data_IF_986717045701
#
_entry.id   IF_986717045701
#
_cell.length_a   1.000
_cell.length_b   1.000
_cell.length_c   1.000
_cell.angle_alpha   90.00
_cell.angle_beta   90.00
_cell.angle_gamma   90.00
#
_symmetry.space_group_name_H-M   'P 1'
#
loop_
_entity.id
_entity.type
_entity.pdbx_description
1 polymer ?
#
# COMPACT_ATOMS: atom_id res chain seq x y z
N UNK A 1 -4.15 12.07 -20.79
CA UNK A 1 -4.01 13.09 -19.94
C UNK A 1 -2.52 13.10 -19.35
N UNK A 2 -1.92 13.94 -19.03
CA UNK A 2 -0.37 13.88 -18.32
C UNK A 2 -0.25 13.26 -16.76
N UNK A 3 0.80 12.38 -16.90
CA UNK A 3 0.52 11.13 -15.89
C UNK A 3 0.94 11.78 -14.75
N UNK A 4 2.01 13.31 -14.54
CA UNK A 4 1.85 14.13 -13.22
C UNK A 4 0.95 14.29 -12.64
N UNK A 5 -0.01 14.47 -12.99
CA UNK A 5 -1.54 15.01 -11.97
C UNK A 5 -1.73 13.37 -11.55
N UNK A 6 -1.61 12.35 -11.46
CA UNK A 6 -2.18 11.20 -10.99
C UNK A 6 -1.17 10.57 -10.30
N UNK A 7 0.60 10.80 -10.64
CA UNK A 7 1.25 10.83 -9.66
C UNK A 7 1.06 11.45 -8.79
N UNK A 8 0.64 12.84 -8.83
CA UNK A 8 0.70 13.83 -7.51
C UNK A 8 -0.33 13.03 -6.51
N UNK A 9 -1.29 12.88 -7.06
CA UNK A 9 -2.35 12.36 -6.38
C UNK A 9 -2.25 11.37 -5.50
N UNK A 10 -2.01 10.26 -6.16
CA UNK A 10 -1.37 9.21 -5.69
C UNK A 10 -0.70 9.56 -4.30
N UNK A 11 0.69 10.09 -4.89
CA UNK A 11 1.34 10.36 -3.84
C UNK A 11 1.16 11.46 -2.30
N UNK A 12 0.10 12.07 -2.64
CA UNK A 12 -1.11 12.72 -1.39
C UNK A 12 -1.59 11.85 -0.77
N UNK A 13 -2.34 10.91 -1.73
CA UNK A 13 -3.18 10.04 -0.60
C UNK A 13 -2.44 8.92 0.62
N UNK A 14 -1.08 8.02 -0.60
CA UNK A 14 -0.47 7.58 0.28
C UNK A 14 0.15 8.59 1.81
N UNK A 15 0.75 9.53 1.44
CA UNK A 15 1.31 10.26 2.49
C UNK A 15 0.35 10.49 3.27
N UNK A 16 -0.72 10.89 3.27
CA UNK A 16 -2.36 10.96 4.17
C UNK A 16 -2.45 9.76 4.57
N UNK A 17 -2.41 8.56 4.20
CA UNK A 17 -2.51 6.82 4.86
C UNK A 17 -1.24 6.80 5.79
N UNK A 18 -0.22 7.05 5.69
CA UNK A 18 0.79 6.81 6.32
C UNK A 18 1.15 7.72 7.35
N UNK A 19 0.34 9.25 7.89
CA UNK A 19 0.25 10.33 9.11
C UNK A 19 -1.31 9.76 9.36
N UNK A 20 -1.90 9.14 9.01
CA UNK A 20 -2.87 8.53 9.90
C UNK A 20 -2.59 7.02 10.41
N UNK A 21 -1.88 6.58 10.16
CA UNK A 21 -1.50 5.36 10.97
C UNK A 21 -0.55 5.45 11.82
N UNK A 22 0.51 6.54 11.90
CA UNK A 22 0.83 6.83 13.00
C UNK A 22 0.41 7.97 14.43
N UNK A 23 -1.06 8.01 14.00
CA UNK A 23 -2.01 8.94 14.96
C UNK A 23 -3.05 7.71 15.37
N UNK A 24 -2.59 6.37 14.85
CA UNK A 24 -3.43 5.26 16.09
C UNK A 24 -2.32 4.92 16.85
N UNK A 25 -0.93 5.30 17.50
CA UNK A 25 -0.19 4.64 18.03
C UNK A 25 -0.73 5.97 19.40
N UNK A 26 -1.22 6.35 20.02
CA UNK A 26 -1.62 6.60 20.89
C UNK A 26 -0.75 6.70 22.42
N UNK A 27 -0.72 7.90 22.88
CA UNK A 27 0.03 8.27 24.07
C UNK A 27 -0.02 7.55 25.15
N UNK A 28 0.30 6.65 25.94
CA UNK A 28 0.48 6.02 27.22
C UNK A 28 -0.17 6.89 28.37
N UNK A 29 -0.94 6.74 29.12
CA UNK A 29 -1.16 7.68 30.28
C UNK A 29 -0.43 6.92 31.46
N UNK A 30 0.96 7.56 31.93
CA UNK A 30 1.48 7.52 32.58
C UNK A 30 3.05 7.91 32.13
N UNK A 31 4.21 7.98 33.25
CA UNK A 31 5.65 8.65 33.41
C UNK A 31 6.62 7.69 33.23
N UNK A 32 6.43 6.08 33.26
CA UNK A 32 7.13 4.99 33.21
C UNK A 32 7.66 4.36 32.10
N UNK A 33 8.56 3.59 31.74
CA UNK A 33 8.93 2.62 30.76
C UNK A 33 8.11 1.62 30.65
N UNK A 34 7.73 1.17 31.91
CA UNK A 34 6.86 0.08 31.79
C UNK A 34 5.19 0.51 31.02
N UNK A 35 4.97 1.48 31.39
CA UNK A 35 3.78 1.80 30.10
C UNK A 35 3.92 1.90 29.35
N UNK A 36 4.68 1.64 28.29
CA UNK A 36 5.39 1.80 27.09
C UNK A 36 4.72 -0.19 26.17
N UNK A 37 5.22 -0.78 27.68
CA UNK A 37 4.71 -2.40 27.08
C UNK A 37 3.80 -2.74 26.39
N UNK A 38 2.67 -2.40 26.97
CA UNK A 38 1.46 -2.51 26.40
C UNK A 38 0.85 -2.12 24.77
N UNK A 39 2.26 -1.10 24.91
CA UNK A 39 1.48 -0.87 23.62
C UNK A 39 2.32 -1.62 21.87
N UNK A 40 3.04 -2.51 22.36
CA UNK A 40 4.40 -3.21 21.35
C UNK A 40 3.47 -3.96 20.28
N UNK A 41 1.96 -4.09 20.49
CA UNK A 41 1.02 -4.87 19.53
C UNK A 41 0.48 -4.05 18.25
N UNK A 42 0.52 -2.85 18.57
CA UNK A 42 -0.15 -1.66 18.08
C UNK A 42 1.39 -1.05 17.59
N UNK A 43 1.86 -1.20 18.01
CA UNK A 43 3.66 -0.33 17.46
C UNK A 43 4.38 -1.68 15.94
N UNK A 44 4.17 -2.98 16.74
CA UNK A 44 4.54 -3.88 15.78
C UNK A 44 3.34 -3.78 14.71
N UNK A 45 1.97 -3.72 14.77
CA UNK A 45 1.16 -3.42 13.36
C UNK A 45 1.54 -2.34 12.49
N UNK A 46 1.97 -1.05 13.09
CA UNK A 46 1.98 0.13 12.52
C UNK A 46 3.47 -0.16 11.77
N UNK A 47 4.54 -0.59 12.42
CA UNK A 47 5.60 -0.86 11.82
C UNK A 47 6.12 -1.87 10.37
N UNK A 48 4.69 -2.68 10.78
CA UNK A 48 4.42 -4.02 9.27
C UNK A 48 3.66 -2.91 8.34
N UNK A 49 2.82 -2.83 8.30
CA UNK A 49 1.56 -2.12 7.80
C UNK A 49 2.45 -0.25 6.91
N UNK A 50 3.57 0.18 7.61
CA UNK A 50 4.32 1.24 7.18
C UNK A 50 5.37 0.67 6.26
N UNK A 51 5.81 -0.24 6.44
CA UNK A 51 6.82 -0.91 5.29
C UNK A 51 5.87 -1.39 4.19
N UNK A 52 4.89 -2.15 4.69
CA UNK A 52 3.63 -2.77 3.19
C UNK A 52 3.56 -1.39 2.79
N UNK A 53 2.89 0.18 3.17
CA UNK A 53 2.33 0.52 2.43
C UNK A 53 3.84 1.79 1.34
N UNK A 54 5.05 1.77 1.92
CA UNK A 54 6.27 1.66 1.68
C UNK A 54 6.48 1.26 0.10
N UNK A 55 6.22 -0.30 0.22
CA UNK A 55 6.37 -0.85 -0.69
C UNK A 55 5.35 -0.16 -1.65
N UNK A 56 4.14 -0.45 -1.68
CA UNK A 56 3.57 0.01 -2.89
C UNK A 56 3.66 1.26 -3.33
N UNK A 57 3.71 1.95 -2.70
CA UNK A 57 4.23 3.92 -2.89
C UNK A 57 5.56 3.52 -3.49
N UNK A 58 6.56 2.86 -3.64
CA UNK A 58 7.97 2.57 -4.26
C UNK A 58 7.46 2.20 -5.79
N UNK A 59 6.80 1.28 -5.31
CA UNK A 59 6.38 0.31 -6.72
C UNK A 59 5.57 1.11 -7.85
N UNK A 60 4.15 2.16 -7.03
CA UNK A 60 3.77 2.74 -7.81
C UNK A 60 4.59 4.23 -8.40
N UNK A 61 5.05 4.86 -7.66
CA UNK A 61 6.23 5.47 -8.16
C UNK A 61 7.34 5.25 -9.18
N UNK A 62 7.86 3.86 -9.42
CA UNK A 62 8.56 3.62 -10.29
C UNK A 62 7.92 3.03 -11.41
N UNK A 63 6.34 2.66 -11.10
CA UNK A 63 5.73 2.29 -12.53
C UNK A 63 4.79 3.55 -13.10
N UNK A 64 4.86 4.95 -12.74
CA UNK A 64 4.20 5.80 -12.90
C UNK A 64 5.42 6.91 -13.43
N UNK A 65 6.83 6.63 -12.68
CA UNK A 65 8.23 7.32 -13.77
C UNK A 65 8.01 6.58 -14.62
N UNK A 66 7.53 5.43 -15.18
CA UNK A 66 8.36 4.67 -16.63
C UNK A 66 7.08 4.67 -17.68
N UNK A 67 5.77 5.07 -17.36
CA UNK A 67 4.86 4.90 -18.05
C UNK A 67 5.11 6.56 -18.77
N UNK A 68 4.71 6.72 -20.18
CA UNK A 68 4.58 7.93 -20.82
C UNK A 68 3.57 8.87 -21.55
N UNK A 69 2.12 7.96 -20.96
CA UNK A 69 0.59 7.62 -20.90
C UNK A 69 -0.07 7.40 -19.83
N UNK A 70 -1.36 8.13 -19.72
CA UNK A 70 -2.65 7.69 -18.74
C UNK A 70 -3.65 8.23 -19.67
N UNK A 71 -4.51 6.94 -19.21
CA UNK A 71 -6.01 7.19 -19.83
C UNK A 71 -7.19 6.70 -19.12
N UNK A 72 -8.16 6.70 -19.09
CA UNK A 72 -9.44 6.93 -18.18
C UNK A 72 -9.48 5.35 -17.29
N UNK A 73 -8.95 4.36 -18.04
CA UNK A 73 -9.10 2.68 -17.12
C UNK A 73 -7.97 2.43 -16.25
N UNK A 74 -6.64 3.11 -17.07
CA UNK A 74 -5.86 3.26 -15.42
C UNK A 74 -6.00 3.98 -14.43
N UNK A 75 -6.35 5.43 -14.35
CA UNK A 75 -7.01 6.37 -13.59
C UNK A 75 -8.05 5.13 -12.66
N UNK A 76 -8.85 4.64 -12.96
CA UNK A 76 -9.97 3.93 -12.40
C UNK A 76 -9.52 3.12 -11.74
N UNK A 77 -8.05 2.13 -12.39
CA UNK A 77 -7.46 0.90 -11.96
C UNK A 77 -6.91 1.62 -10.36
N UNK A 78 -6.39 2.95 -10.29
CA UNK A 78 -5.54 3.31 -9.79
C UNK A 78 -6.48 3.69 -8.11
N UNK A 79 -7.35 4.62 -8.53
CA UNK A 79 -9.01 4.89 -7.55
C UNK A 79 -8.90 3.51 -6.85
N UNK A 80 -8.75 2.17 -7.32
CA UNK A 80 -9.35 1.32 -6.64
C UNK A 80 -8.23 1.07 -6.16
N UNK A 81 -7.00 1.07 -6.32
CA UNK A 81 -6.05 0.59 -5.21
C UNK A 81 -6.01 1.80 -4.23
N UNK A 82 -5.44 2.60 -4.19
CA UNK A 82 -6.08 3.98 -3.50
C UNK A 82 -7.10 3.86 -2.04
N UNK A 83 -8.25 2.75 -2.97
CA UNK A 83 -9.19 2.82 -2.20
C UNK A 83 -9.26 1.70 -0.75
N UNK A 84 -8.52 0.41 -1.95
CA UNK A 84 -7.64 -0.01 -0.48
C UNK A 84 -7.06 0.01 0.46
N UNK A 85 -5.73 0.65 -0.44
CA UNK A 85 -4.98 1.27 0.60
C UNK A 85 -5.68 2.60 1.56
N UNK A 86 -6.28 3.01 1.48
CA UNK A 86 -7.08 3.59 2.80
C UNK A 86 -7.70 3.32 3.66
N UNK A 87 -8.13 1.80 3.43
CA UNK A 87 -8.85 1.32 5.15
C UNK A 87 -7.18 0.77 5.36
N UNK A 88 -6.41 0.92 5.48
CA UNK A 88 -5.00 -0.08 5.75
C UNK A 88 -5.09 0.47 7.43
N UNK A 89 -5.39 1.74 7.94
CA UNK A 89 -4.96 2.67 8.90
C UNK A 89 -5.97 1.65 10.27
N UNK A 90 -7.61 0.99 9.42
CA UNK A 90 -8.45 0.54 10.56
C UNK A 90 -8.08 -0.53 10.60
N UNK A 91 -7.64 -1.65 9.90
CA UNK A 91 -7.61 -2.64 9.75
C UNK A 91 -6.27 -2.89 10.29
N UNK A 92 -5.22 -2.37 10.47
CA UNK A 92 -3.90 -2.22 11.31
C UNK A 92 -4.40 -1.91 12.70
N UNK A 93 -4.61 -0.95 12.76
CA UNK A 93 -5.19 -0.19 14.20
C UNK A 93 -6.51 -1.39 14.87
N UNK A 94 -7.39 -2.45 14.65
CA UNK A 94 -8.25 -3.06 14.54
C UNK A 94 -7.19 -4.90 14.95
N UNK A 95 -6.24 -4.86 14.21
CA UNK A 95 -5.25 -5.93 14.36
C UNK A 95 -4.63 -5.86 15.59
N UNK A 96 -3.96 -4.45 15.45
CA UNK A 96 -3.28 -4.09 16.96
C UNK A 96 -3.93 -4.31 18.25
N UNK A 97 -4.72 -3.35 17.87
CA UNK A 97 -5.49 -3.13 19.55
C UNK A 97 -6.06 -4.34 20.31
N UNK A 98 -6.58 -5.52 19.28
CA UNK A 98 -7.00 -6.60 19.48
C UNK A 98 -5.84 -7.55 19.44
N UNK A 99 -4.71 -7.47 19.78
CA UNK A 99 -4.00 -8.21 20.09
C UNK A 99 -3.70 -9.50 19.21
N UNK A 100 -4.25 -9.80 18.00
CA UNK A 100 -3.53 -10.55 16.47
C UNK A 100 -5.36 -11.46 17.02
N UNK A 101 -5.72 -11.28 17.58
CA UNK A 101 -7.05 -12.28 17.47
C UNK A 101 -7.39 -12.57 16.12
N UNK A 102 -8.02 -13.89 15.77
CA UNK A 102 -8.16 -14.49 14.41
C UNK A 102 -9.06 -13.38 13.70
N UNK A 103 -9.99 -12.81 13.94
CA UNK A 103 -11.04 -12.02 13.29
C UNK A 103 -10.00 -10.80 12.53
N UNK A 104 -9.62 -10.01 13.43
CA UNK A 104 -9.16 -8.95 13.28
C UNK A 104 -7.60 -8.91 12.33
N UNK A 105 -7.23 -10.46 12.22
CA UNK A 105 -5.83 -10.55 11.67
C UNK A 105 -6.26 -10.99 9.99
N UNK A 106 -7.49 -12.08 10.18
CA UNK A 106 -7.88 -12.17 8.66
C UNK A 106 -8.64 -11.25 7.88
N UNK A 107 -9.14 -10.04 8.57
CA UNK A 107 -9.76 -8.59 8.30
C UNK A 107 -8.32 -7.77 7.65
N UNK A 108 -7.11 -7.82 8.35
CA UNK A 108 -6.22 -7.36 7.81
C UNK A 108 -5.46 -7.64 6.05
N UNK A 109 -5.34 -9.49 6.91
CA UNK A 109 -4.97 -10.19 5.62
C UNK A 109 -6.16 -10.33 3.98
N UNK A 110 -7.25 -9.86 4.60
CA UNK A 110 -8.36 -10.08 3.12
C UNK A 110 -7.89 -8.71 2.64
N UNK A 111 -7.95 -7.47 3.17
CA UNK A 111 -7.69 -6.11 2.90
C UNK A 111 -6.23 -6.48 1.65
N UNK A 112 -5.17 -6.78 2.61
CA UNK A 112 -3.87 -7.05 1.67
C UNK A 112 -4.01 -8.02 0.84
N UNK A 113 -4.81 -8.39 0.48
CA UNK A 113 -4.49 -9.63 -0.69
C UNK A 113 -5.66 -8.62 -1.39
N UNK A 114 -6.58 -7.74 -1.52
CA UNK A 114 -7.71 -7.10 -2.21
C UNK A 114 -6.41 -5.79 -2.50
N UNK A 115 -5.83 -5.23 -1.62
CA UNK A 115 -4.56 -4.24 -2.35
C UNK A 115 -3.17 -4.94 -3.13
N UNK A 116 -2.77 -6.16 -3.04
CA UNK A 116 -2.90 -6.67 -4.09
C UNK A 116 -3.46 -6.77 -5.50
N UNK A 117 -4.44 -7.88 -5.31
CA UNK A 117 -5.37 -7.94 -6.56
C UNK A 117 -5.42 -6.50 -7.33
N UNK A 118 -5.52 -5.51 -6.70
CA UNK A 118 -5.78 -4.04 -6.93
C UNK A 118 -5.04 -3.77 -7.61
N UNK A 119 -3.80 -4.04 -7.16
CA UNK A 119 -2.43 -3.67 -8.14
C UNK A 119 -2.06 -4.28 -9.27
N UNK A 120 -2.54 -5.80 -9.11
CA UNK A 120 -1.80 -6.94 -10.22
C UNK A 120 -3.32 -5.91 -11.58
N UNK A 121 -4.32 -5.18 -10.97
CA UNK A 121 -5.13 -5.07 -12.26
C UNK A 121 -4.76 -3.55 -12.65
N UNK A 122 -4.04 -2.74 -12.10
CA UNK A 122 -3.55 -1.47 -12.45
C UNK A 122 -2.11 -1.63 -13.39
N UNK A 123 -1.20 -2.34 -13.09
CA UNK A 123 -0.54 -3.16 -13.42
C UNK A 123 -0.50 -3.83 -14.98
N UNK A 124 -1.79 -4.47 -14.81
CA UNK A 124 -2.29 -5.41 -16.29
C UNK A 124 -2.56 -4.25 -17.27
N UNK A 125 -3.08 -3.09 -16.60
CA UNK A 125 -4.30 -1.99 -17.67
C UNK A 125 -2.83 -1.32 -17.84
N UNK A 126 -1.70 -1.16 -17.21
CA UNK A 126 -0.98 0.17 -17.88
C UNK A 126 -0.07 -0.82 -18.66
N UNK A 127 0.31 -1.99 -18.59
CA UNK A 127 0.43 -2.98 -19.52
C UNK A 127 0.13 -2.93 -20.86
N UNK A 128 -1.21 -3.48 -21.12
CA UNK A 128 -2.20 -3.42 -22.38
C UNK A 128 -2.13 -2.02 -22.71
N UNK A 129 -1.93 -0.96 -22.47
CA UNK A 129 -1.92 0.44 -22.53
C UNK A 129 -0.57 0.76 -23.85
N UNK A 130 0.42 0.62 -22.84
CA UNK A 130 1.83 -0.13 -23.53
C UNK A 130 2.24 -1.21 -24.18
N UNK A 131 1.48 -1.73 -24.76
CA UNK A 131 1.34 -2.98 -25.12
C UNK A 131 2.61 -2.72 -26.29
N UNK A 132 2.94 -2.51 -27.03
CA UNK A 132 3.42 -1.95 -28.58
C UNK A 132 5.47 -1.16 -27.85
N UNK A 133 5.08 -1.00 -26.66
CA UNK A 133 6.49 -0.18 -25.91
C UNK A 133 7.41 -1.98 -25.60
N UNK A 134 8.26 -1.81 -25.73
CA UNK A 134 9.10 -2.76 -25.91
C UNK A 134 10.28 -2.31 -24.32
N UNK A 135 10.26 -1.31 -24.34
CA UNK A 135 10.96 -0.58 -22.64
C UNK A 135 9.94 -1.10 -21.63
N UNK A 136 8.98 -0.37 -21.76
CA UNK A 136 7.78 -1.28 -20.51
C UNK A 136 7.47 -2.50 -20.20
N UNK A 137 7.69 -3.54 -21.21
CA UNK A 137 7.69 -5.01 -21.17
C UNK A 137 8.99 -5.55 -20.37
N UNK A 138 10.57 -4.91 -20.81
CA UNK A 138 11.20 -5.57 -20.03
C UNK A 138 11.53 -5.19 -18.56
N UNK A 139 10.97 -4.17 -18.55
CA UNK A 139 10.57 -3.18 -16.99
C UNK A 139 9.67 -3.77 -16.02
N UNK A 140 8.77 -4.40 -16.46
CA UNK A 140 7.68 -5.35 -15.64
C UNK A 140 8.59 -7.07 -16.02
N UNK A 141 9.02 -7.36 -16.92
CA UNK A 141 9.44 -8.55 -16.94
C UNK A 141 10.34 -8.92 -16.12
N UNK A 142 11.26 -8.22 -15.76
CA UNK A 142 12.73 -8.46 -15.03
C UNK A 142 12.65 -8.40 -13.41
N UNK A 143 11.08 -8.24 -13.07
CA UNK A 143 11.13 -7.62 -11.95
C UNK A 143 11.56 -8.68 -10.65
N UNK A 144 12.32 -9.14 -10.30
CA UNK A 144 12.46 -10.08 -9.19
C UNK A 144 12.25 -9.32 -7.65
N UNK A 145 12.11 -7.77 -7.95
CA UNK A 145 12.24 -7.25 -7.04
C UNK A 145 10.17 -7.17 -7.12
N UNK A 146 9.54 -6.82 -8.31
CA UNK A 146 8.14 -7.08 -7.97
C UNK A 146 7.56 -8.72 -7.58
N UNK A 147 8.44 -9.80 -7.64
CA UNK A 147 8.12 -10.94 -7.53
C UNK A 147 8.40 -10.84 -5.60
N UNK A 148 9.45 -10.37 -5.27
CA UNK A 148 9.93 -10.74 -3.75
C UNK A 148 8.84 -9.67 -3.47
N UNK A 149 8.13 -8.59 -3.88
CA UNK A 149 7.23 -7.75 -3.02
C UNK A 149 5.89 -8.31 -2.63
N UNK A 150 5.37 -8.90 -4.49
CA UNK A 150 4.30 -10.26 -4.60
C UNK A 150 4.33 -11.60 -3.22
N UNK A 151 5.75 -11.49 -3.50
CA UNK A 151 5.61 -12.72 -1.98
C UNK A 151 5.76 -12.16 -0.56
N UNK A 152 5.92 -10.72 -0.23
CA UNK A 152 6.20 -10.02 1.00
C UNK A 152 4.57 -9.48 0.94
N UNK A 153 3.66 -9.49 0.03
CA UNK A 153 2.34 -9.07 -0.32
C UNK A 153 1.22 -9.89 0.47
N UNK A 154 2.01 -11.45 0.67
CA UNK A 154 1.03 -12.37 1.23
C UNK A 154 1.59 -12.70 2.58
#
# INVERSE_FOLDING_TARGET
MGKGRVEAFTDGVVAIIITIMVLELKVPHGEDFSTLAPLWPVFLSYVLSFIYVGIYWNNLHNMFHTVQRVDGRVLWANLNLLFWLSLMPVTTAFMGENHFVPVPVAVYGAELALCAAAYIILAVMLHRLHSNDTAFARALGSDRKGRISLALYI
#
